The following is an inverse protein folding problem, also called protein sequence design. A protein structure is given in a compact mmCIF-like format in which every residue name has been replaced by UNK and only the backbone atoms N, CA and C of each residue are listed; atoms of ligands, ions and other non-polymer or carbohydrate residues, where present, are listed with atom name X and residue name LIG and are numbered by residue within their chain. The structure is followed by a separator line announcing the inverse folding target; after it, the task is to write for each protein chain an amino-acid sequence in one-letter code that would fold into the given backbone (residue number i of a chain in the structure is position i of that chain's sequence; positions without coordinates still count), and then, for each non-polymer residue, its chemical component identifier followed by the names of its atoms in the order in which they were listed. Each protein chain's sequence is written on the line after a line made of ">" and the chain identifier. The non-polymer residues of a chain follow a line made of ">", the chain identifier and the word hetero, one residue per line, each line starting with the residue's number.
data_IF_130331530301
#
_entry.id   IF_130331530301
#
_cell.length_a   1.000
_cell.length_b   1.000
_cell.length_c   1.000
_cell.angle_alpha   90.00
_cell.angle_beta   90.00
_cell.angle_gamma   90.00
#
_symmetry.space_group_name_H-M   'P 1'
#
loop_
_entity.id
_entity.type
_entity.pdbx_description
1 polymer ?
#
# COMPACT_ATOMS: atom_id res chain seq x y z
N UNK A 1 -20.82 4.91 1.05
CA UNK A 1 -20.56 5.03 1.81
C UNK A 1 -19.27 3.79 1.06
N UNK A 2 -17.30 4.18 1.23
CA UNK A 2 -16.88 3.14 0.96
C UNK A 2 -16.63 2.24 1.62
N UNK A 3 -17.05 0.92 1.54
CA UNK A 3 -16.73 -0.42 3.08
C UNK A 3 -15.29 -0.18 3.04
N UNK A 4 -14.36 -1.04 4.24
CA UNK A 4 -13.16 -0.88 3.70
C UNK A 4 -12.77 -1.72 5.19
N UNK A 5 -11.95 -2.74 4.78
CA UNK A 5 -11.21 -4.02 5.73
C UNK A 5 -10.64 -3.36 7.11
N UNK A 6 -10.11 -2.29 6.74
CA UNK A 6 -9.56 -1.65 8.08
C UNK A 6 -10.78 -1.11 8.80
N UNK A 7 -12.05 -1.03 8.85
CA UNK A 7 -12.84 -1.15 9.62
C UNK A 7 -12.94 -2.04 10.77
N UNK A 8 -13.00 -3.21 10.43
CA UNK A 8 -13.16 -4.36 11.26
C UNK A 8 -12.19 -4.30 12.06
N UNK A 9 -10.45 -4.01 11.81
CA UNK A 9 -9.82 -4.36 12.56
C UNK A 9 -9.67 -2.66 13.54
N UNK A 10 -10.28 -1.65 13.31
CA UNK A 10 -10.74 -0.62 14.92
C UNK A 10 -11.35 -1.18 15.30
N UNK A 11 -12.45 -1.79 15.01
CA UNK A 11 -13.52 -2.71 15.93
C UNK A 11 -12.85 -3.38 16.85
N UNK A 12 -12.13 -4.28 16.09
CA UNK A 12 -11.78 -5.13 16.87
C UNK A 12 -10.01 -4.58 18.11
N UNK A 13 -9.45 -3.45 17.44
CA UNK A 13 -8.78 -2.98 18.79
C UNK A 13 -9.82 -2.19 19.57
N UNK A 14 -10.60 -1.65 19.41
CA UNK A 14 -11.66 -1.36 20.53
C UNK A 14 -11.84 -2.07 21.68
N UNK A 15 -11.95 -3.40 21.22
CA UNK A 15 -12.18 -4.71 21.57
C UNK A 15 -11.11 -5.19 22.75
N UNK A 16 -10.04 -5.16 22.06
CA UNK A 16 -8.87 -5.87 22.85
C UNK A 16 -8.33 -4.91 23.77
N UNK A 17 -8.47 -3.54 23.18
CA UNK A 17 -6.96 -2.40 23.93
C UNK A 17 -7.67 -1.86 24.90
N UNK A 18 -9.01 -1.70 24.53
CA UNK A 18 -9.70 -1.57 26.21
C UNK A 18 -9.79 -0.43 27.02
N UNK A 19 -8.99 0.97 26.64
CA UNK A 19 -8.65 1.91 26.26
C UNK A 19 -7.06 2.24 27.05
N UNK A 20 -6.34 1.20 26.66
CA UNK A 20 -4.73 0.76 27.31
C UNK A 20 -3.87 1.10 26.14
N UNK A 21 -4.34 1.48 25.00
CA UNK A 21 -3.47 2.30 23.85
C UNK A 21 -4.18 3.12 22.73
N UNK A 22 -3.48 3.92 22.49
CA UNK A 22 -4.05 5.05 21.45
C UNK A 22 -3.84 3.89 20.49
N UNK A 23 -3.94 3.92 19.10
CA UNK A 23 -4.49 3.35 17.59
C UNK A 23 -3.58 4.76 16.83
N UNK A 24 -2.78 4.71 15.76
CA UNK A 24 -2.33 5.29 14.80
C UNK A 24 -2.58 4.74 13.55
N UNK A 25 -3.52 5.23 12.85
CA UNK A 25 -3.63 4.99 10.97
C UNK A 25 -2.78 5.77 10.35
N UNK A 26 -1.50 4.80 9.79
CA UNK A 26 -0.61 5.50 8.78
C UNK A 26 -0.96 4.84 7.92
N UNK A 27 -0.26 5.64 6.09
CA UNK A 27 -0.73 5.40 5.19
C UNK A 27 -0.41 6.21 4.15
N UNK A 28 -0.33 5.75 2.58
CA UNK A 28 -0.37 7.06 2.25
C UNK A 28 -1.22 8.48 1.84
N UNK A 29 -1.23 9.42 0.92
CA UNK A 29 -2.24 10.82 1.34
C UNK A 29 -2.99 10.46 0.49
N UNK A 30 -4.54 10.65 0.99
CA UNK A 30 -5.74 10.07 -0.25
C UNK A 30 -5.76 8.98 0.03
N UNK A 31 -5.68 7.80 0.66
CA UNK A 31 -6.15 6.84 1.16
C UNK A 31 -7.46 6.57 2.04
N UNK A 32 -7.94 7.48 2.44
CA UNK A 32 -9.04 8.20 3.13
C UNK A 32 -9.20 7.41 4.90
N UNK A 33 -7.64 7.55 5.24
CA UNK A 33 -7.27 7.37 7.10
C UNK A 33 -8.68 7.94 7.89
N UNK A 34 -8.60 9.90 7.59
CA UNK A 34 -9.37 10.85 8.34
C UNK A 34 -11.06 10.18 8.00
N UNK A 35 -11.24 10.20 7.00
CA UNK A 35 -12.64 9.60 6.75
C UNK A 35 -12.63 8.25 7.49
N UNK A 36 -12.35 7.37 7.38
CA UNK A 36 -12.40 5.47 7.96
C UNK A 36 -12.66 6.66 9.91
N UNK A 37 -11.46 7.13 10.03
CA UNK A 37 -11.44 7.21 11.68
C UNK A 37 -12.79 8.10 12.32
N UNK A 38 -13.70 8.84 11.60
CA UNK A 38 -14.62 10.13 11.72
C UNK A 38 -15.59 8.45 10.98
N UNK A 39 -15.66 8.11 10.57
CA UNK A 39 -17.10 7.03 10.33
C UNK A 39 -16.71 5.74 11.57
N UNK A 40 -15.58 5.37 11.90
CA UNK A 40 -15.53 4.69 12.99
C UNK A 40 -16.25 5.33 14.08
N UNK A 41 -15.81 6.48 14.47
CA UNK A 41 -16.03 7.20 15.82
C UNK A 41 -17.33 7.95 15.61
N UNK A 42 -18.10 7.56 14.50
CA UNK A 42 -20.21 8.30 14.36
C UNK A 42 -20.60 6.91 14.62
N UNK A 43 -20.21 5.52 14.08
CA UNK A 43 -20.85 3.77 14.33
C UNK A 43 -20.46 3.83 15.73
N UNK A 44 -19.41 3.92 16.77
CA UNK A 44 -18.74 2.95 17.53
C UNK A 44 -19.03 4.12 19.13
N UNK A 45 -19.14 5.02 18.78
CA UNK A 45 -18.89 5.85 20.05
C UNK A 45 -20.37 6.58 19.98
N UNK A 46 -20.56 7.42 21.32
CA UNK A 46 -21.67 7.87 22.07
C UNK A 46 -21.75 9.16 21.09
N UNK A 47 -19.93 9.88 21.86
CA UNK A 47 -19.44 11.15 20.92
C UNK A 47 -18.10 11.28 20.95
N UNK A 48 -17.78 11.79 19.74
CA UNK A 48 -16.43 12.17 19.57
C UNK A 48 -16.23 13.56 19.10
N UNK A 49 -14.70 14.00 19.40
CA UNK A 49 -13.89 15.06 19.07
C UNK A 49 -13.05 14.76 17.90
N UNK A 50 -12.93 15.58 17.11
CA UNK A 50 -11.89 15.51 15.80
C UNK A 50 -11.50 16.46 15.82
N UNK A 51 -9.72 16.73 15.93
CA UNK A 51 -9.04 18.16 15.47
C UNK A 51 -8.01 17.72 14.69
N UNK A 52 -8.29 18.56 13.63
CA UNK A 52 -7.55 18.43 12.16
C UNK A 52 -6.27 19.29 12.53
N UNK A 53 -5.17 19.13 12.86
CA UNK A 53 -4.07 20.23 13.08
C UNK A 53 -3.47 20.71 12.62
N UNK A 54 -4.05 19.99 10.66
CA UNK A 54 -3.48 21.05 9.87
C UNK A 54 -4.48 22.27 9.57
N UNK A 55 -5.80 22.52 10.45
CA UNK A 55 -6.28 23.69 10.65
C UNK A 55 -6.84 24.03 11.69
N UNK A 56 -6.35 23.15 12.89
CA UNK A 56 -6.81 23.54 14.38
C UNK A 56 -6.46 25.40 14.84
N UNK A 57 -7.49 25.95 14.99
CA UNK A 57 -7.14 27.24 15.81
C UNK A 57 -6.00 27.27 17.01
N UNK A 58 -5.43 27.98 16.74
CA UNK A 58 -4.26 28.67 17.75
C UNK A 58 -4.88 28.28 19.12
N UNK A 59 -5.87 28.67 19.52
CA UNK A 59 -6.54 28.19 21.02
C UNK A 59 -6.73 26.64 21.48
N UNK A 60 -7.03 25.94 20.32
CA UNK A 60 -6.74 24.77 20.51
C UNK A 60 -5.34 24.10 20.74
N UNK A 61 -4.63 24.32 19.98
CA UNK A 61 -3.39 24.36 20.27
C UNK A 61 -2.39 24.56 21.48
N UNK A 62 -2.97 25.85 21.56
CA UNK A 62 -2.54 26.10 23.77
C UNK A 62 -2.98 25.44 24.17
N UNK A 63 -4.52 24.90 24.22
CA UNK A 63 -5.17 23.73 25.28
C UNK A 63 -3.57 22.25 25.42
N UNK A 64 -3.18 22.03 24.31
CA UNK A 64 -1.69 20.84 24.42
C UNK A 64 -0.66 21.64 25.14
N UNK A 65 -0.26 22.91 24.83
CA UNK A 65 0.71 23.57 25.04
C UNK A 65 0.83 23.93 27.02
N UNK A 66 -0.07 24.29 27.24
CA UNK A 66 -0.79 24.91 28.82
C UNK A 66 -1.41 24.46 29.56
N UNK A 67 -2.43 23.82 29.37
CA UNK A 67 -3.47 22.71 30.06
C UNK A 67 -2.72 21.85 30.29
N UNK A 68 -2.41 20.74 29.07
CA UNK A 68 -1.99 19.36 29.50
C UNK A 68 -1.18 19.15 30.71
N UNK A 69 -0.92 19.88 32.01
CA UNK A 69 -0.48 19.33 32.89
C UNK A 69 -2.19 19.04 33.86
N UNK A 70 -2.80 19.67 33.55
CA UNK A 70 -4.19 19.61 33.97
C UNK A 70 -5.31 19.10 33.58
N UNK A 71 -5.76 17.89 33.23
CA UNK A 71 -6.09 16.90 32.10
C UNK A 71 -8.07 17.26 32.48
N UNK A 72 -7.99 18.03 33.62
CA UNK A 72 -9.84 17.99 33.85
C UNK A 72 -9.89 19.30 33.33
N UNK A 73 -9.00 20.63 33.53
CA UNK A 73 -9.20 21.55 32.86
C UNK A 73 -9.13 21.28 31.30
N UNK A 74 -7.93 20.63 30.56
CA UNK A 74 -7.97 20.35 29.53
C UNK A 74 -9.15 19.63 29.00
N UNK A 75 -9.76 19.12 29.27
CA UNK A 75 -10.48 18.12 28.61
C UNK A 75 -11.94 18.94 28.67
N UNK A 76 -12.30 19.56 29.72
CA UNK A 76 -13.66 20.65 30.08
C UNK A 76 -13.56 21.99 29.03
N UNK A 77 -12.22 22.43 28.82
CA UNK A 77 -11.98 23.87 27.38
C UNK A 77 -12.26 23.01 26.03
N UNK A 78 -11.62 21.40 25.87
CA UNK A 78 -11.47 20.90 24.99
C UNK A 78 -13.13 20.90 24.29
N UNK A 79 -14.00 20.14 25.53
CA UNK A 79 -15.80 19.74 25.07
C UNK A 79 -16.31 21.12 24.79
N UNK A 80 -16.45 22.44 25.97
CA UNK A 80 -16.55 23.80 25.55
C UNK A 80 -16.42 24.25 24.11
N UNK A 81 -14.89 23.96 23.57
CA UNK A 81 -14.53 24.23 22.32
C UNK A 81 -15.41 24.05 21.29
N UNK A 82 -15.46 22.64 21.06
CA UNK A 82 -16.43 21.73 19.91
C UNK A 82 -17.45 21.56 20.27
N UNK A 83 -18.30 22.26 21.41
CA UNK A 83 -19.47 21.68 21.81
C UNK A 83 -19.97 20.61 21.98
N UNK A 84 -18.98 20.01 22.88
CA UNK A 84 -19.66 18.12 22.42
C UNK A 84 -19.42 17.40 23.86
N UNK A 85 -20.23 17.14 24.82
CA UNK A 85 -19.99 16.28 25.77
C UNK A 85 -19.33 14.89 25.61
N UNK A 86 -18.49 14.94 26.12
CA UNK A 86 -17.23 14.01 26.62
C UNK A 86 -18.06 12.75 27.35
N UNK A 87 -18.07 10.98 27.14
CA UNK A 87 -18.41 10.07 28.04
C UNK A 87 -17.63 9.05 28.50
N UNK A 88 -17.36 9.36 29.62
CA UNK A 88 -16.06 8.22 30.21
C UNK A 88 -16.35 6.63 29.34
N UNK A 89 -14.62 6.29 28.31
CA UNK A 89 -15.01 4.97 27.94
C UNK A 89 -15.73 4.85 26.90
N UNK A 90 -16.72 5.84 26.33
CA UNK A 90 -17.28 6.27 25.16
C UNK A 90 -17.08 7.34 24.87
N UNK A 91 -16.71 7.85 24.24
CA UNK A 91 -16.04 8.78 23.50
C UNK A 91 -14.96 8.60 23.15
N UNK A 92 -14.81 9.02 21.33
CA UNK A 92 -13.09 9.09 20.91
C UNK A 92 -12.50 10.48 20.72
N UNK A 93 -11.41 10.63 21.12
CA UNK A 93 -10.80 11.45 20.57
C UNK A 93 -9.96 11.55 19.18
N UNK A 94 -9.65 11.83 17.80
CA UNK A 94 -9.17 11.81 16.74
C UNK A 94 -8.30 13.15 16.94
N UNK A 95 -6.91 12.69 16.57
CA UNK A 95 -5.84 13.52 16.21
C UNK A 95 -5.67 13.41 14.28
N UNK A 96 -6.49 13.84 13.83
CA UNK A 96 -6.17 13.99 12.52
C UNK A 96 -5.16 14.62 12.15
N UNK A 97 -4.07 14.22 10.92
CA UNK A 97 -2.87 14.98 10.30
C UNK A 97 -2.05 14.79 12.08
N UNK A 98 -1.41 14.23 12.48
CA UNK A 98 -0.90 14.43 13.69
C UNK A 98 0.37 14.95 13.76
N UNK A 99 1.08 14.68 12.63
CA UNK A 99 2.56 14.98 11.90
C UNK A 99 2.06 16.23 11.88
N UNK A 100 1.58 17.10 11.47
CA UNK A 100 1.47 18.86 11.57
C UNK A 100 1.70 19.18 13.12
N UNK A 101 1.68 18.71 14.17
CA UNK A 101 1.28 19.08 15.28
C UNK A 101 1.96 17.86 16.15
N UNK A 102 3.12 17.38 16.26
CA UNK A 102 4.21 16.36 16.56
C UNK A 102 3.94 16.51 19.03
N UNK A 103 3.91 17.24 19.23
CA UNK A 103 3.44 17.68 20.59
C UNK A 103 2.10 16.79 21.35
N UNK A 104 0.92 16.98 19.98
CA UNK A 104 -0.06 15.96 20.32
C UNK A 104 0.27 14.58 20.70
N UNK A 105 0.97 13.80 19.96
CA UNK A 105 1.38 12.68 20.20
C UNK A 105 2.35 12.27 21.04
N UNK A 106 2.91 13.09 21.79
CA UNK A 106 3.76 12.99 22.38
C UNK A 106 2.98 12.76 23.85
N UNK A 107 1.35 13.55 23.94
CA UNK A 107 1.17 13.12 25.31
C UNK A 107 0.08 12.05 25.17
N UNK A 108 0.13 11.29 23.96
CA UNK A 108 -0.92 10.32 24.11
C UNK A 108 -0.41 9.59 25.52
N UNK A 109 0.87 9.30 25.73
CA UNK A 109 1.28 8.23 26.88
C UNK A 109 0.60 8.80 28.13
N UNK A 110 -0.21 10.13 28.38
CA UNK A 110 -0.62 10.76 29.53
C UNK A 110 -1.96 10.77 29.57
N UNK A 111 -2.59 10.81 28.34
CA UNK A 111 -3.55 10.58 27.95
C UNK A 111 -4.45 9.49 27.66
N UNK A 112 -3.43 8.49 27.58
CA UNK A 112 -4.33 6.80 27.57
C UNK A 112 -3.77 6.37 28.94
N UNK A 113 -2.93 6.70 30.01
CA UNK A 113 -2.63 6.76 31.32
C UNK A 113 -4.03 7.17 32.04
N UNK A 114 -4.08 8.43 31.58
CA UNK A 114 -5.78 8.65 32.62
C UNK A 114 -7.09 7.93 32.21
N UNK A 115 -7.30 7.38 31.25
CA UNK A 115 -7.48 6.13 30.91
C UNK A 115 -9.72 6.94 30.77
N UNK A 116 -10.04 8.23 31.10
CA UNK A 116 -11.18 8.61 30.40
C UNK A 116 -11.91 8.24 28.86
N UNK A 117 -10.60 8.35 27.83
CA UNK A 117 -11.47 8.29 26.70
C UNK A 117 -10.62 7.27 25.67
N UNK A 118 -11.24 7.27 24.62
CA UNK A 118 -10.15 6.08 23.42
C UNK A 118 -9.63 7.73 22.61
N UNK A 119 -8.41 7.29 22.10
CA UNK A 119 -7.46 8.19 21.24
C UNK A 119 -7.04 7.42 19.80
N UNK A 120 -7.12 8.04 18.90
CA UNK A 120 -6.95 7.49 17.80
C UNK A 120 -6.25 8.54 16.80
N UNK A 121 -5.34 8.34 15.77
CA UNK A 121 -4.64 9.42 15.30
C UNK A 121 -4.28 8.98 14.00
N UNK A 122 -4.19 9.89 12.91
CA UNK A 122 -4.25 9.99 11.93
C UNK A 122 -3.00 10.19 11.05
N UNK A 123 -1.87 10.16 10.32
CA UNK A 123 -1.24 10.73 9.42
C UNK A 123 -0.66 10.93 8.29
N UNK A 124 0.18 11.24 7.57
CA UNK A 124 0.54 10.87 6.34
C UNK A 124 1.92 11.31 6.46
N UNK A 125 2.85 10.82 6.16
CA UNK A 125 4.38 10.99 5.85
C UNK A 125 4.71 10.92 7.32
N UNK A 126 3.88 10.24 8.52
CA UNK A 126 4.40 10.02 9.72
C UNK A 126 5.67 9.41 10.32
N UNK A 127 6.07 8.66 9.37
CA UNK A 127 7.57 8.31 9.47
C UNK A 127 8.78 8.85 9.15
N UNK A 128 8.66 9.89 8.30
CA UNK A 128 9.68 10.60 7.56
C UNK A 128 10.26 11.32 8.84
N UNK A 129 11.59 11.35 9.08
CA UNK A 129 12.56 11.44 9.95
C UNK A 129 12.51 12.92 10.45
N UNK A 130 12.11 14.25 9.55
CA UNK A 130 11.57 15.48 9.96
C UNK A 130 10.05 15.38 10.97
N UNK A 131 9.28 14.30 10.38
CA UNK A 131 8.25 14.32 11.48
C UNK A 131 8.43 13.74 12.92
N UNK A 132 9.20 13.08 12.90
CA UNK A 132 9.71 12.02 14.33
C UNK A 132 10.81 12.71 15.30
N UNK A 133 11.90 13.54 14.73
CA UNK A 133 12.89 13.67 14.90
C UNK A 133 12.98 14.47 16.78
N UNK A 134 11.78 15.12 16.72
CA UNK A 134 12.06 15.98 17.49
C UNK A 134 11.03 15.65 19.10
N UNK A 135 10.35 14.56 18.77
CA UNK A 135 9.34 13.78 19.93
C UNK A 135 9.65 12.58 20.31
N UNK A 136 9.38 12.03 21.62
CA UNK A 136 9.41 10.73 22.03
C UNK A 136 8.08 9.75 21.61
N UNK A 137 8.20 9.44 20.87
CA UNK A 137 7.36 8.30 19.87
C UNK A 137 6.63 7.73 21.80
N UNK A 138 5.21 7.55 21.78
CA UNK A 138 4.76 7.12 22.77
C UNK A 138 4.50 5.59 22.90
N UNK A 139 5.11 4.46 23.87
CA UNK A 139 4.92 3.58 24.19
C UNK A 139 3.12 2.87 24.28
N UNK A 140 2.35 3.71 24.44
CA UNK A 140 1.17 3.20 24.49
C UNK A 140 0.64 3.60 23.06
N UNK A 141 1.11 3.48 21.57
CA UNK A 141 0.44 3.87 20.68
C UNK A 141 0.98 2.19 19.75
N UNK A 142 -0.12 2.07 19.45
CA UNK A 142 -0.81 0.76 17.88
C UNK A 142 -0.67 1.36 16.95
N UNK A 143 -0.21 0.79 16.36
CA UNK A 143 -0.44 1.00 14.27
C UNK A 143 -0.48 0.48 13.52
N UNK A 144 -1.27 0.94 12.67
CA UNK A 144 -1.76 0.48 11.67
C UNK A 144 -1.50 0.58 10.77
N UNK A 145 -1.54 -0.34 9.32
CA UNK A 145 -1.07 0.72 7.86
C UNK A 145 -2.63 0.61 7.34
N UNK A 146 -2.82 1.84 6.44
CA UNK A 146 -3.87 1.64 5.47
C UNK A 146 -3.40 1.67 4.56
N UNK A 147 -3.51 0.68 3.26
CA UNK A 147 -3.17 0.63 1.88
C UNK A 147 -4.53 1.33 1.08
N UNK A 148 -4.11 2.00 0.17
CA UNK A 148 -5.52 2.02 -1.44
C UNK A 148 -6.22 0.57 -1.30
N UNK A 149 -7.48 0.64 -1.77
CA UNK A 149 -8.59 0.37 -1.79
C UNK A 149 -7.77 -1.23 -2.53
N UNK A 150 -8.16 -2.57 -1.66
CA UNK A 150 -7.33 -4.03 -2.84
C UNK A 150 -8.67 -4.19 -3.66
N UNK A 151 -8.80 -5.03 -4.06
CA UNK A 151 -9.52 -5.79 -5.18
C UNK A 151 -10.54 -6.29 -4.87
N UNK A 152 -10.98 -6.67 -3.76
CA UNK A 152 -12.34 -6.67 -2.91
C UNK A 152 -12.61 -5.90 -2.27
N UNK A 153 -12.47 -4.32 -1.86
CA UNK A 153 -13.20 -3.59 -1.58
C UNK A 153 -13.70 -2.96 -2.77
N UNK A 154 -12.50 -2.72 -3.86
CA UNK A 154 -13.66 -2.08 -5.07
C UNK A 154 -14.49 -3.17 -5.45
N UNK A 155 -15.09 -4.22 -5.35
CA UNK A 155 -16.00 -5.17 -5.83
C UNK A 155 -17.20 -4.68 -5.15
N UNK A 156 -16.56 -4.61 -3.47
CA UNK A 156 -17.72 -4.33 -2.66
C UNK A 156 -18.29 -2.41 -3.12
N UNK A 157 -17.33 -1.68 -3.50
CA UNK A 157 -17.73 -0.36 -4.18
C UNK A 157 -18.76 -0.28 -5.17
N UNK A 158 -18.15 -1.32 -5.95
CA UNK A 158 -19.26 -1.84 -7.27
C UNK A 158 -20.10 -2.55 -6.90
N UNK A 159 -20.99 -2.87 -5.62
CA UNK A 159 -22.03 -3.83 -5.13
C UNK A 159 -21.92 -4.99 -5.41
N UNK A 160 -20.76 -5.75 -5.32
CA UNK A 160 -20.25 -6.94 -5.56
C UNK A 160 -19.55 -7.80 -4.08
N UNK A 161 -20.20 -8.23 -3.49
CA UNK A 161 -19.64 -9.15 -2.46
C UNK A 161 -19.99 -10.63 -2.38
N UNK A 162 -20.33 -10.98 -3.26
CA UNK A 162 -20.37 -12.29 -3.79
C UNK A 162 -19.65 -13.39 -4.41
N UNK A 163 -18.56 -12.57 -5.05
CA UNK A 163 -17.72 -13.08 -6.39
C UNK A 163 -15.95 -13.70 -5.45
N UNK A 164 -16.14 -12.49 -4.17
CA UNK A 164 -14.50 -12.90 -3.42
C UNK A 164 -15.08 -14.14 -2.93
N UNK A 165 -15.95 -14.18 -2.17
CA UNK A 165 -15.54 -15.50 -1.29
C UNK A 165 -15.62 -16.74 -1.69
N UNK A 166 -15.89 -17.04 -3.38
CA UNK A 166 -16.16 -17.69 -4.48
C UNK A 166 -15.09 -17.90 -4.82
N UNK A 167 -14.16 -17.24 -4.98
CA UNK A 167 -12.74 -17.16 -6.04
C UNK A 167 -11.74 -17.65 -4.18
N UNK A 168 -12.32 -17.19 -3.17
CA UNK A 168 -11.66 -18.03 -1.98
C UNK A 168 -11.78 -19.30 -1.87
N UNK A 169 -12.76 -20.06 -2.12
CA UNK A 169 -13.24 -21.33 -2.01
C UNK A 169 -12.35 -22.01 -3.27
N UNK A 170 -12.50 -21.23 -4.57
CA UNK A 170 -11.64 -21.99 -5.72
C UNK A 170 -10.29 -21.85 -5.36
N UNK A 171 -9.36 -20.90 -4.48
CA UNK A 171 -8.44 -20.89 -4.34
C UNK A 171 -8.49 -22.05 -3.47
N UNK A 172 -8.67 -22.26 -2.68
CA UNK A 172 -8.29 -23.10 -1.01
C UNK A 172 -8.40 -24.66 -1.99
N UNK A 173 -9.83 -24.58 -2.55
CA UNK A 173 -10.12 -26.16 -3.13
C UNK A 173 -9.06 -26.66 -4.46
N UNK A 174 -8.16 -25.25 -4.85
CA UNK A 174 -7.31 -25.11 -6.35
C UNK A 174 -8.24 -25.88 -7.45
N UNK A 175 -9.54 -25.45 -7.40
CA UNK A 175 -10.42 -25.36 -8.11
C UNK A 175 -10.91 -24.42 -9.80
N UNK A 176 -10.88 -24.86 -10.98
CA UNK A 176 -11.01 -23.78 -11.42
C UNK A 176 -12.33 -22.70 -11.60
N UNK A 177 -12.56 -21.64 -11.62
CA UNK A 177 -13.62 -20.90 -11.39
C UNK A 177 -15.04 -21.07 -12.76
N UNK A 178 -14.31 -21.98 -13.88
CA UNK A 178 -15.14 -22.13 -15.08
C UNK A 178 -14.93 -20.48 -16.18
N UNK A 179 -14.72 -20.75 -17.28
CA UNK A 179 -14.20 -20.07 -18.38
C UNK A 179 -15.47 -18.39 -18.45
N UNK A 180 -16.42 -18.84 -18.36
CA UNK A 180 -17.66 -17.91 -17.85
C UNK A 180 -17.48 -16.93 -17.01
N UNK A 181 -17.09 -17.56 -15.94
CA UNK A 181 -16.95 -16.53 -14.75
C UNK A 181 -15.57 -16.19 -14.65
N UNK A 182 -14.65 -16.65 -14.72
CA UNK A 182 -13.16 -16.26 -14.96
C UNK A 182 -13.23 -14.97 -15.66
N UNK A 183 -13.99 -15.35 -17.51
CA UNK A 183 -13.77 -14.00 -18.00
C UNK A 183 -14.38 -12.86 -17.14
N UNK A 184 -15.17 -12.67 -16.56
CA UNK A 184 -15.91 -11.67 -15.90
C UNK A 184 -15.19 -11.15 -14.72
N UNK A 185 -14.53 -11.94 -14.09
CA UNK A 185 -14.23 -11.83 -12.68
C UNK A 185 -12.41 -10.95 -13.49
N UNK A 186 -11.94 -11.55 -14.39
CA UNK A 186 -10.73 -10.86 -14.93
C UNK A 186 -10.99 -9.32 -15.47
N UNK A 187 -11.94 -9.61 -16.36
CA UNK A 187 -12.77 -7.93 -16.72
C UNK A 187 -13.02 -6.98 -15.46
N UNK A 188 -13.40 -7.38 -14.51
CA UNK A 188 -13.27 -6.46 -13.62
C UNK A 188 -12.01 -6.59 -12.81
N UNK A 189 -11.05 -7.07 -12.75
CA UNK A 189 -9.62 -7.11 -12.17
C UNK A 189 -9.29 -5.99 -13.25
N UNK A 190 -9.78 -6.03 -14.58
CA UNK A 190 -8.79 -5.20 -15.37
C UNK A 190 -9.08 -3.52 -15.06
N UNK A 191 -10.50 -3.99 -15.03
CA UNK A 191 -10.75 -2.12 -14.65
C UNK A 191 -10.32 -1.49 -13.38
N UNK A 192 -10.03 -2.82 -12.28
CA UNK A 192 -9.45 -2.30 -10.97
C UNK A 192 -8.07 -1.30 -11.49
N UNK A 193 -7.69 -2.79 -12.31
CA UNK A 193 -5.86 -2.06 -12.37
C UNK A 193 -5.83 -0.77 -12.93
N UNK A 194 -6.82 -0.39 -13.86
CA UNK A 194 -6.87 0.76 -14.09
C UNK A 194 -7.28 1.89 -13.54
N UNK A 195 -8.11 1.87 -12.95
CA UNK A 195 -9.40 2.85 -11.73
C UNK A 195 -8.01 2.93 -10.68
N UNK A 196 -7.45 1.96 -10.14
CA UNK A 196 -6.67 2.25 -9.33
C UNK A 196 -7.26 1.75 -7.53
N UNK A 197 -6.98 1.82 -6.61
CA UNK A 197 -7.65 2.00 -5.35
C UNK A 197 -7.91 3.32 -4.24
N UNK A 198 -7.22 4.13 -5.28
CA UNK A 198 -7.36 5.39 -4.61
C UNK A 198 -9.01 6.01 -4.27
N UNK A 199 -9.67 6.35 -3.25
CA UNK A 199 -10.99 6.24 -2.73
C UNK A 199 -11.36 7.13 -3.86
N UNK A 200 -10.61 8.89 -4.10
CA UNK A 200 -11.18 9.63 -4.94
C UNK A 200 -11.32 9.10 -6.06
N UNK A 201 -10.15 8.32 -6.80
CA UNK A 201 -10.29 7.90 -7.87
C UNK A 201 -11.64 6.98 -8.32
N UNK A 202 -11.65 5.94 -7.43
CA UNK A 202 -13.09 4.57 -7.68
C UNK A 202 -14.01 5.62 -7.52
N UNK A 203 -14.62 6.17 -6.50
CA UNK A 203 -15.86 7.03 -6.47
C UNK A 203 -16.02 7.67 -7.28
N UNK A 204 -14.47 8.57 -8.17
CA UNK A 204 -14.86 9.64 -9.79
C UNK A 204 -15.20 8.27 -10.82
N UNK A 205 -14.61 7.00 -11.29
CA UNK A 205 -14.94 6.27 -11.76
C UNK A 205 -16.12 5.84 -11.56
N UNK A 206 -16.98 5.67 -10.23
CA UNK A 206 -18.47 4.68 -10.23
C UNK A 206 -19.61 6.00 -10.06
N UNK A 207 -19.26 6.77 -10.12
CA UNK A 207 -20.47 8.25 -10.43
C UNK A 207 -20.48 7.95 -11.67
N UNK A 208 -19.80 8.23 -12.36
CA UNK A 208 -19.65 8.60 -13.85
C UNK A 208 -19.74 7.02 -15.21
N UNK A 209 -19.20 5.91 -14.28
CA UNK A 209 -18.70 4.92 -15.30
C UNK A 209 -17.73 5.63 -16.36
N UNK A 210 -16.79 6.48 -16.19
CA UNK A 210 -15.58 6.79 -17.17
C UNK A 210 -14.20 6.78 -16.49
N UNK A 211 -13.37 6.42 -17.11
CA UNK A 211 -11.83 6.18 -17.03
C UNK A 211 -11.37 7.95 -16.85
N UNK A 212 -11.78 8.60 -17.52
CA UNK A 212 -11.42 10.22 -17.93
C UNK A 212 -11.64 11.07 -16.18
N UNK A 213 -12.39 10.70 -15.40
CA UNK A 213 -13.09 11.40 -14.47
C UNK A 213 -12.01 10.61 -13.17
N UNK A 214 -12.00 9.03 -13.50
CA UNK A 214 -10.93 9.03 -12.65
C UNK A 214 -9.58 9.22 -12.56
N UNK A 215 -9.04 9.21 -14.27
CA UNK A 215 -7.45 10.34 -14.16
C UNK A 215 -7.33 10.92 -14.11
N UNK A 216 -8.18 12.36 -13.69
CA UNK A 216 -8.22 13.52 -13.12
C UNK A 216 -7.85 13.62 -11.96
N UNK A 217 -8.90 12.68 -11.02
CA UNK A 217 -8.17 12.33 -9.79
C UNK A 217 -7.30 11.90 -9.48
N UNK A 218 -6.49 10.80 -9.85
CA UNK A 218 -4.84 10.18 -9.88
C UNK A 218 -4.16 11.33 -10.53
N UNK A 219 -4.45 11.85 -11.28
CA UNK A 219 -3.10 13.30 -11.81
C UNK A 219 -2.97 14.05 -10.30
N UNK A 220 -4.19 14.21 -10.08
CA UNK A 220 -4.27 15.25 -8.68
C UNK A 220 -3.27 14.39 -7.55
N UNK A 221 -3.48 13.40 -7.15
CA UNK A 221 -3.12 12.62 -6.05
C UNK A 221 -1.54 12.36 -7.09
N UNK A 222 -1.10 12.24 -7.71
CA UNK A 222 0.08 12.34 -8.11
C UNK A 222 1.18 13.73 -8.11
N UNK A 223 0.43 14.94 -8.50
CA UNK A 223 0.68 16.39 -8.23
C UNK A 223 0.67 17.04 -6.33
N UNK A 224 0.07 16.15 -6.05
CA UNK A 224 0.01 15.89 -4.26
C UNK A 224 1.08 15.51 -3.60
N UNK A 225 1.36 14.01 -4.21
CA UNK A 225 3.13 13.66 -4.15
C UNK A 225 3.83 14.26 -4.08
N UNK A 226 4.30 15.09 -5.21
CA UNK A 226 5.23 16.00 -5.64
C UNK A 226 5.05 16.85 -4.88
N UNK A 227 4.20 17.38 -4.85
CA UNK A 227 4.34 18.44 -3.76
C UNK A 227 4.82 18.12 -2.13
N UNK A 228 4.39 17.18 -2.03
CA UNK A 228 4.61 16.52 -0.64
C UNK A 228 6.38 16.54 -0.85
N UNK A 229 6.99 15.97 -1.80
CA UNK A 229 8.33 16.05 -2.06
C UNK A 229 9.07 17.26 -1.72
N UNK A 230 8.40 18.44 -2.29
CA UNK A 230 8.94 19.90 -2.28
C UNK A 230 9.29 20.17 -1.06
N UNK A 231 8.52 20.03 -0.18
CA UNK A 231 7.97 20.09 1.13
C UNK A 231 9.06 19.58 2.06
N UNK A 232 9.07 18.25 1.73
CA UNK A 232 9.49 17.07 3.14
C UNK A 232 10.61 16.78 2.53
N UNK A 233 11.23 17.07 1.76
CA UNK A 233 12.58 16.51 1.44
C UNK A 233 13.95 16.90 1.07
N UNK A 234 13.68 18.19 1.64
CA UNK A 234 14.53 19.31 1.99
C UNK A 234 15.62 18.71 1.84
N UNK A 235 17.18 19.23 0.82
CA UNK A 235 18.11 19.32 -0.23
C UNK A 235 18.38 18.09 -0.64
N UNK A 236 17.11 17.26 -0.57
CA UNK A 236 17.66 16.14 -1.64
C UNK A 236 16.01 15.59 -2.77
N UNK A 237 15.40 16.96 -2.73
CA UNK A 237 14.29 16.83 -3.39
C UNK A 237 14.37 16.46 -5.00
N UNK A 238 15.21 16.96 -5.94
CA UNK A 238 15.50 16.23 -7.01
C UNK A 238 16.07 14.86 -6.98
N UNK A 239 16.78 14.23 -6.29
CA UNK A 239 17.12 12.62 -6.27
C UNK A 239 15.68 12.11 -6.23
N UNK A 240 14.56 12.50 -5.59
CA UNK A 240 13.27 11.73 -4.93
C UNK A 240 12.70 11.78 -6.17
N UNK A 241 12.72 13.15 -6.89
CA UNK A 241 11.73 13.18 -7.90
C UNK A 241 12.60 12.15 -9.09
N UNK A 242 13.39 12.35 -9.16
CA UNK A 242 14.30 11.87 -10.54
C UNK A 242 13.97 10.12 -10.39
N UNK A 243 13.98 9.54 -8.88
CA UNK A 243 13.83 8.09 -8.98
C UNK A 243 12.12 7.70 -8.75
N UNK A 244 11.14 9.03 -8.31
CA UNK A 244 9.75 8.68 -8.74
C UNK A 244 9.29 8.61 -10.41
N UNK A 245 9.94 9.48 -10.90
CA UNK A 245 9.73 9.87 -12.36
C UNK A 245 10.28 8.96 -13.21
N UNK A 246 11.35 8.22 -12.64
CA UNK A 246 11.76 7.02 -12.96
C UNK A 246 11.77 5.70 -13.29
N UNK A 247 9.95 5.55 -12.07
CA UNK A 247 9.39 4.31 -11.94
C UNK A 247 8.60 3.76 -13.35
N UNK A 248 8.29 4.29 -13.63
CA UNK A 248 7.37 3.74 -15.03
C UNK A 248 8.47 2.85 -16.27
N UNK A 249 9.60 4.00 -16.34
CA UNK A 249 10.58 3.54 -17.26
C UNK A 249 11.76 2.12 -16.65
N UNK A 250 11.42 2.29 -15.48
CA UNK A 250 12.42 1.16 -15.12
C UNK A 250 11.91 -0.08 -14.73
N UNK A 251 10.16 -0.04 -14.33
CA UNK A 251 9.40 -1.53 -14.52
C UNK A 251 9.11 -1.48 -15.95
N UNK A 252 9.23 -0.78 -17.28
CA UNK A 252 8.89 -1.18 -18.16
C UNK A 252 10.07 -2.06 -18.97
N UNK A 253 11.48 -2.11 -18.29
CA UNK A 253 12.48 -2.71 -19.00
C UNK A 253 12.40 -4.41 -18.35
N UNK A 254 13.08 -5.20 -19.42
CA UNK A 254 12.75 -6.64 -18.94
C UNK A 254 13.47 -7.12 -17.50
N UNK A 255 14.55 -5.68 -16.75
CA UNK A 255 15.33 -6.36 -15.73
C UNK A 255 14.82 -4.90 -15.23
N UNK A 256 14.03 -5.32 -14.09
CA UNK A 256 13.10 -4.17 -13.35
C UNK A 256 13.95 -3.46 -12.32
N UNK A 257 15.09 -4.51 -11.71
CA UNK A 257 15.88 -4.04 -10.66
C UNK A 257 16.24 -2.09 -11.22
N UNK A 258 16.11 -1.50 -9.81
CA UNK A 258 16.04 0.20 -9.83
C UNK A 258 17.40 0.41 -10.28
N UNK A 259 18.02 0.80 -11.83
CA UNK A 259 19.19 1.21 -12.20
C UNK A 259 19.34 2.46 -11.95
N UNK A 260 20.80 3.16 -11.41
CA UNK A 260 20.53 4.56 -10.96
C UNK A 260 20.93 5.03 -12.22
N UNK A 261 22.04 4.56 -13.07
CA UNK A 261 23.10 4.75 -13.60
C UNK A 261 21.80 5.37 -14.95
N UNK A 262 20.61 5.20 -15.49
CA UNK A 262 19.67 5.87 -16.13
C UNK A 262 19.36 6.80 -15.43
N UNK A 263 19.40 7.58 -13.97
CA UNK A 263 19.23 8.89 -13.88
C UNK A 263 20.76 9.48 -14.10
N UNK A 264 22.26 8.87 -13.88
CA UNK A 264 23.49 9.32 -14.15
C UNK A 264 24.65 8.18 -14.36
N UNK A 265 25.33 8.54 -14.85
CA UNK A 265 26.44 7.40 -15.34
C UNK A 265 26.82 7.59 -13.65
N UNK A 266 27.00 8.29 -13.13
CA UNK A 266 28.39 8.63 -11.43
C UNK A 266 27.54 8.17 -10.38
N UNK A 267 26.12 8.25 -10.35
CA UNK A 267 24.56 7.51 -9.73
C UNK A 267 25.10 6.59 -8.70
N UNK A 268 25.60 6.88 -7.48
CA UNK A 268 25.87 5.54 -6.56
C UNK A 268 24.19 5.03 -5.99
N UNK A 269 23.52 4.16 -5.42
CA UNK A 269 22.99 4.30 -4.07
C UNK A 269 23.03 4.55 -2.67
N UNK A 270 24.46 4.86 -2.71
CA UNK A 270 24.51 5.94 -1.19
C UNK A 270 24.30 7.24 -1.35
N UNK A 271 24.11 7.75 -2.68
CA UNK A 271 23.80 9.15 -3.04
C UNK A 271 22.69 9.32 -3.10
N UNK A 272 21.65 8.66 -3.43
CA UNK A 272 20.19 7.61 -3.43
C UNK A 272 19.15 7.27 -2.31
N UNK A 273 20.11 6.79 -1.39
CA UNK A 273 19.41 5.83 -0.74
C UNK A 273 18.18 6.33 0.72
N UNK A 274 18.47 7.99 1.23
CA UNK A 274 17.38 8.50 1.30
C UNK A 274 16.22 8.46 0.75
N UNK A 275 16.26 9.18 -0.48
CA UNK A 275 15.57 8.94 -1.56
C UNK A 275 15.06 7.90 -1.95
N UNK A 276 15.22 6.57 -1.47
CA UNK A 276 14.50 5.64 -1.58
C UNK A 276 13.88 5.53 -0.67
N UNK A 277 14.37 5.41 0.31
CA UNK A 277 13.77 5.50 2.00
C UNK A 277 12.53 6.32 2.07
N UNK A 278 12.83 7.92 1.66
CA UNK A 278 11.38 8.73 1.25
C UNK A 278 9.85 8.11 0.58
N UNK A 279 10.51 7.53 -0.73
CA UNK A 279 9.47 7.25 -0.70
C UNK A 279 8.58 5.85 -0.69
N UNK A 280 9.26 4.95 0.14
CA UNK A 280 8.92 3.75 1.00
C UNK A 280 8.35 4.15 2.36
N UNK A 281 8.65 5.52 2.86
CA UNK A 281 8.06 5.58 4.04
C UNK A 281 7.24 6.61 3.93
N UNK A 282 7.10 7.43 3.04
CA UNK A 282 5.51 8.17 2.27
C UNK A 282 4.65 7.10 1.71
N UNK A 283 4.80 5.99 1.53
CA UNK A 283 4.04 4.62 0.92
C UNK A 283 3.64 5.17 -0.38
N UNK A 284 4.01 5.73 -0.99
CA UNK A 284 4.34 6.28 -2.60
C UNK A 284 4.77 5.09 -3.25
N UNK A 285 5.47 4.41 -2.71
CA UNK A 285 5.91 2.88 -3.58
C UNK A 285 6.24 1.77 -2.75
N UNK A 286 6.10 0.80 -3.27
CA UNK A 286 6.53 -0.69 -2.65
C UNK A 286 7.63 -0.77 -2.55
N UNK A 287 8.75 -1.14 -2.09
CA UNK A 287 10.47 -1.24 -2.16
C UNK A 287 10.20 -3.17 -2.16
N UNK A 288 10.70 -3.89 -2.97
CA UNK A 288 11.11 -4.73 -2.95
C UNK A 288 12.85 -5.56 -3.27
N UNK A 289 13.25 -6.43 -2.18
CA UNK A 289 14.38 -6.28 -2.13
C UNK A 289 14.95 -7.17 -2.76
N UNK A 290 16.25 -7.86 -3.29
CA UNK A 290 16.66 -8.98 -3.64
C UNK A 290 17.63 -9.75 -2.32
N UNK A 291 16.37 -11.01 -2.08
CA UNK A 291 17.53 -12.28 -1.17
C UNK A 291 18.04 -12.77 -1.83
N UNK A 292 19.68 -12.88 -1.44
CA UNK A 292 20.85 -13.11 -1.61
C UNK A 292 20.90 -15.11 -1.53
N UNK A 293 20.21 -15.38 -0.16
CA UNK A 293 20.40 -16.49 0.25
C UNK A 293 18.40 -16.97 0.54
N UNK A 294 17.90 -17.55 -0.66
CA UNK A 294 16.27 -17.60 -0.22
C UNK A 294 16.24 -19.24 0.75
N UNK A 295 15.55 -18.27 2.18
CA UNK A 295 15.76 -19.03 2.93
C UNK A 295 14.07 -18.33 4.37
N UNK A 296 13.43 -19.18 4.71
CA UNK A 296 12.61 -18.46 6.07
C UNK A 296 13.18 -17.33 7.19
N UNK A 297 13.01 -16.51 6.98
CA UNK A 297 13.36 -15.05 7.44
C UNK A 297 14.37 -14.40 6.12
N UNK A 298 13.34 -13.77 4.98
CA UNK A 298 14.34 -13.56 4.29
C UNK A 298 15.04 -12.16 3.95
N UNK A 299 14.71 -11.43 5.08
CA UNK A 299 14.89 -10.51 5.59
C UNK A 299 16.61 -10.37 6.00
N UNK A 300 16.90 -11.39 6.42
CA UNK A 300 18.81 -11.71 7.07
C UNK A 300 19.85 -11.83 5.56
N UNK A 301 19.14 -12.32 4.72
CA UNK A 301 19.81 -12.13 3.23
C UNK A 301 19.30 -11.24 2.50
N UNK A 302 18.43 -9.90 2.85
CA UNK A 302 17.78 -8.83 2.13
C UNK A 302 19.00 -7.86 1.70
N UNK A 303 19.84 -8.03 0.32
CA UNK A 303 20.41 -6.86 -0.23
C UNK A 303 19.70 -5.62 -0.40
N UNK A 304 19.93 -4.52 0.55
CA UNK A 304 18.75 -3.13 0.03
C UNK A 304 19.73 -2.47 -0.76
N UNK A 305 20.91 -2.84 -1.61
CA UNK A 305 21.36 -2.21 -2.85
C UNK A 305 20.84 -2.78 -3.87
N UNK A 306 20.24 -3.90 -3.87
CA UNK A 306 19.60 -4.30 -5.04
C UNK A 306 17.92 -4.43 -4.71
N UNK A 307 17.32 -3.50 -5.31
CA UNK A 307 15.85 -3.41 -5.13
C UNK A 307 15.01 -2.98 -6.47
N UNK A 308 13.74 -3.53 -6.30
CA UNK A 308 12.70 -2.98 -7.55
C UNK A 308 12.02 -1.78 -6.43
N UNK A 309 11.29 -0.88 -7.44
CA UNK A 309 10.52 0.14 -6.76
C UNK A 309 9.00 -0.21 -7.65
N UNK A 310 7.79 -0.82 -6.69
CA UNK A 310 6.86 -0.51 -7.25
C UNK A 310 5.82 0.41 -6.83
N UNK A 311 5.08 1.16 -7.68
CA UNK A 311 4.01 1.94 -7.17
C UNK A 311 3.27 1.30 -6.00
N UNK A 312 3.05 1.99 -5.42
CA UNK A 312 2.09 2.03 -4.11
C UNK A 312 0.24 2.23 -4.60
N UNK A 313 0.24 2.16 -5.68
CA UNK A 313 -1.35 2.01 -6.19
C UNK A 313 -0.65 1.78 -7.98
N UNK A 314 -1.29 0.51 -8.12
CA UNK A 314 -1.58 0.39 -9.97
C UNK A 314 -2.38 1.50 -10.41
N UNK A 315 -3.30 1.94 -10.33
CA UNK A 315 -4.07 2.73 -11.29
C UNK A 315 -2.90 4.26 -11.10
N UNK A 316 -2.61 4.47 -10.34
CA UNK A 316 -1.20 5.12 -9.93
C UNK A 316 -0.14 5.72 -10.86
N UNK A 317 0.27 4.08 -11.01
CA UNK A 317 1.26 3.92 -12.10
C UNK A 317 1.08 3.78 -13.94
N UNK A 318 -0.55 3.69 -13.86
CA UNK A 318 -0.92 3.60 -15.03
C UNK A 318 -1.16 5.12 -15.56
N UNK A 319 -1.54 6.07 -14.27
CA UNK A 319 -1.44 7.47 -14.54
C UNK A 319 -0.50 8.39 -15.14
N UNK A 320 1.03 7.95 -14.36
CA UNK A 320 2.00 8.31 -14.09
C UNK A 320 2.92 7.96 -15.45
N UNK A 321 2.45 6.63 -16.16
CA UNK A 321 3.19 6.63 -17.51
C UNK A 321 2.66 7.31 -18.60
N UNK A 322 1.48 8.07 -18.67
CA UNK A 322 0.66 8.73 -19.52
C UNK A 322 0.95 10.17 -19.46
N UNK A 323 1.96 10.85 -17.95
CA UNK A 323 1.75 11.98 -17.60
C UNK A 323 2.13 13.05 -18.65
N UNK A 324 2.93 12.60 -19.63
CA UNK A 324 3.50 13.64 -20.72
C UNK A 324 2.65 14.08 -21.37
N UNK A 325 1.28 13.60 -21.43
CA UNK A 325 0.02 13.78 -22.80
C UNK A 325 -1.03 14.66 -21.62
N UNK A 326 -1.16 15.78 -21.94
CA UNK A 326 -2.36 16.95 -20.83
C UNK A 326 -3.69 16.02 -20.59
N UNK A 327 -3.88 14.98 -21.56
CA UNK A 327 -5.74 14.46 -20.96
C UNK A 327 -5.30 12.71 -21.63
N UNK A 328 -5.51 11.96 -20.90
CA UNK A 328 -5.47 10.60 -21.32
C UNK A 328 -7.12 10.08 -21.42
N UNK A 329 -7.41 9.48 -22.82
CA UNK A 329 -8.70 9.75 -23.34
C UNK A 329 -9.48 7.90 -23.12
N UNK A 330 -10.59 8.07 -22.49
CA UNK A 330 -11.37 6.82 -22.47
C UNK A 330 -10.42 5.63 -23.51
N UNK A 331 -10.37 5.79 -24.87
CA UNK A 331 -10.50 5.12 -25.74
C UNK A 331 -8.83 4.76 -25.46
N UNK A 332 -8.02 5.05 -25.13
CA UNK A 332 -7.01 4.72 -24.51
C UNK A 332 -7.18 3.61 -23.32
N UNK A 333 -7.88 4.09 -22.09
CA UNK A 333 -8.15 2.95 -21.41
C UNK A 333 -9.12 1.76 -21.60
N UNK A 334 -9.43 2.06 -22.85
CA UNK A 334 -10.38 0.91 -23.04
C UNK A 334 -9.38 0.00 -24.24
N UNK A 335 -8.29 0.78 -24.79
CA UNK A 335 -7.27 -0.39 -25.77
C UNK A 335 -6.23 -0.54 -24.75
N UNK A 336 -5.81 -0.15 -23.69
CA UNK A 336 -5.50 -0.82 -22.61
C UNK A 336 -5.85 -2.00 -22.05
N UNK A 337 -7.58 -2.27 -21.33
CA UNK A 337 -8.18 -2.63 -20.69
C UNK A 337 -8.48 -4.03 -22.20
N UNK A 338 -8.50 -4.06 -23.14
CA UNK A 338 -8.77 -5.00 -24.29
C UNK A 338 -7.19 -5.45 -24.67
N UNK A 339 -6.07 -5.37 -24.71
CA UNK A 339 -4.92 -5.71 -24.50
C UNK A 339 -4.11 -5.22 -26.51
N UNK A 340 -5.20 -4.14 -26.66
CA UNK A 340 -5.30 -3.45 -28.05
C UNK A 340 -3.84 -2.60 -28.45
N UNK A 341 -3.18 -2.05 -27.22
CA UNK A 341 -1.94 -1.22 -27.51
C UNK A 341 -0.71 -2.12 -26.54
N UNK A 342 0.18 -2.45 -27.33
CA UNK A 342 1.60 -2.95 -26.90
C UNK A 342 2.44 -1.91 -25.78
N UNK A 343 1.32 -1.66 -24.69
CA UNK A 343 1.97 -1.43 -23.34
C UNK A 343 2.31 -2.79 -22.82
N UNK A 344 3.23 -2.55 -22.50
CA UNK A 344 4.24 -3.65 -21.28
C UNK A 344 3.29 -4.22 -20.22
N UNK A 345 2.62 -4.80 -20.23
CA UNK A 345 1.55 -5.49 -19.46
C UNK A 345 1.77 -6.00 -18.40
N UNK A 346 3.21 -6.83 -18.63
CA UNK A 346 4.07 -7.39 -17.83
C UNK A 346 4.65 -6.31 -16.75
N UNK A 347 4.78 -5.07 -16.95
CA UNK A 347 5.05 -3.75 -15.54
C UNK A 347 3.43 -3.80 -14.92
N UNK A 348 2.43 -3.64 -15.13
CA UNK A 348 1.43 -3.37 -15.11
C UNK A 348 0.87 -4.70 -14.00
N UNK A 349 1.19 -5.80 -14.34
CA UNK A 349 0.62 -7.00 -13.95
C UNK A 349 1.53 -7.42 -12.76
N UNK A 350 2.57 -7.28 -12.52
CA UNK A 350 3.84 -7.51 -12.29
C UNK A 350 3.63 -5.95 -11.04
N UNK A 351 3.22 -4.95 -10.78
CA UNK A 351 3.06 -3.66 -10.13
C UNK A 351 1.78 -3.91 -9.45
N UNK A 352 0.66 -4.35 -9.52
CA UNK A 352 -0.26 -5.31 -9.00
C UNK A 352 -0.24 -6.57 -7.92
N UNK A 353 0.27 -7.00 -8.65
CA UNK A 353 0.48 -8.36 -7.89
C UNK A 353 1.46 -7.59 -6.38
N UNK A 354 2.84 -6.94 -7.12
CA UNK A 354 3.04 -6.24 -6.07
C UNK A 354 2.32 -5.51 -4.65
N UNK A 355 1.88 -4.86 -5.16
CA UNK A 355 0.97 -4.32 -4.59
C UNK A 355 -0.53 -5.06 -3.14
N UNK A 356 -0.92 -6.52 -3.68
CA UNK A 356 -1.55 -7.27 -3.48
C UNK A 356 -0.90 -7.66 -2.75
N UNK A 357 0.23 -8.33 -2.52
CA UNK A 357 1.01 -9.03 -1.83
C UNK A 357 1.24 -8.29 -0.53
N UNK A 358 1.64 -7.02 -0.95
CA UNK A 358 2.14 -5.62 0.67
C UNK A 358 0.90 -5.78 0.85
N UNK A 359 -0.33 -5.43 0.73
CA UNK A 359 -1.78 -5.35 0.94
C UNK A 359 -1.75 -6.20 2.06
N UNK A 360 -1.71 -8.13 2.03
CA UNK A 360 -1.65 -8.79 2.57
C UNK A 360 -0.76 -8.77 4.00
N UNK A 361 0.38 -7.95 3.95
CA UNK A 361 1.10 -8.00 4.75
C UNK A 361 2.42 -8.33 4.43
N UNK A 362 2.68 -8.94 3.20
CA UNK A 362 4.10 -9.39 3.09
C UNK A 362 5.09 -8.27 3.10
N UNK A 363 5.97 -8.15 3.57
CA UNK A 363 7.47 -7.46 2.71
C UNK A 363 8.04 -8.18 1.55
N UNK A 364 8.06 -7.28 0.51
CA UNK A 364 8.19 -8.12 -0.55
C UNK A 364 9.78 -8.05 -0.90
N UNK A 365 10.27 -9.69 -1.68
CA UNK A 365 11.82 -9.77 -1.57
C UNK A 365 10.93 -10.71 -3.10
N UNK A 366 12.40 -10.07 -3.84
CA UNK A 366 12.53 -10.84 -5.40
C UNK A 366 14.06 -12.08 -5.11
N UNK A 367 14.24 -12.83 -5.95
CA UNK A 367 15.76 -12.90 -6.22
C UNK A 367 15.96 -12.78 -7.53
N UNK A 368 17.15 -12.80 -7.46
CA UNK A 368 18.29 -12.41 -8.92
C UNK A 368 19.56 -12.75 -8.71
N UNK A 369 20.30 -14.09 -9.43
CA UNK A 369 21.37 -14.16 -9.55
C UNK A 369 21.99 -13.91 -11.34
N UNK A 370 22.77 -13.44 -11.51
CA UNK A 370 23.59 -13.35 -12.55
C UNK A 370 24.57 -13.82 -12.09
N UNK A 371 25.34 -14.79 -13.22
CA UNK A 371 26.39 -15.91 -13.14
C UNK A 371 27.11 -15.70 -14.46
N UNK A 372 27.82 -15.28 -14.93
CA UNK A 372 28.79 -15.05 -16.45
C UNK A 372 29.07 -16.18 -16.74
N UNK A 373 29.69 -16.81 -15.86
CA UNK A 373 30.82 -18.26 -16.12
C UNK A 373 29.69 -19.20 -16.52
N UNK A 374 28.60 -19.38 -15.89
CA UNK A 374 27.51 -20.33 -15.18
C UNK A 374 25.79 -20.11 -15.75
N UNK A 375 25.60 -20.16 -16.84
CA UNK A 375 24.14 -20.03 -17.37
C UNK A 375 23.47 -20.68 -16.45
N UNK A 376 23.53 -21.61 -15.49
CA UNK A 376 22.11 -22.21 -14.84
C UNK A 376 22.10 -22.15 -13.64
N UNK A 377 23.46 -20.78 -13.19
CA UNK A 377 23.22 -19.56 -12.10
C UNK A 377 22.35 -18.66 -12.63
N UNK A 378 21.84 -18.39 -13.77
CA UNK A 378 21.32 -17.17 -14.42
C UNK A 378 20.03 -17.40 -13.83
N UNK A 379 19.62 -16.75 -13.20
CA UNK A 379 17.59 -16.97 -12.55
C UNK A 379 17.19 -15.50 -11.85
N UNK A 380 15.94 -15.38 -12.24
CA UNK A 380 14.94 -14.76 -11.62
C UNK A 380 14.02 -14.95 -11.02
N UNK A 381 13.18 -14.50 -10.16
CA UNK A 381 12.51 -15.30 -9.67
C UNK A 381 11.41 -13.50 -8.71
N UNK A 382 10.12 -13.06 -9.32
CA UNK A 382 9.57 -12.14 -9.13
C UNK A 382 9.25 -11.75 -7.83
N UNK A 383 8.74 -12.77 -7.49
CA UNK A 383 8.54 -12.41 -5.44
C UNK A 383 8.73 -14.22 -4.88
N UNK A 384 9.20 -13.26 -3.71
CA UNK A 384 9.53 -14.75 -2.70
C UNK A 384 8.44 -14.50 -1.92
N UNK A 385 7.50 -15.37 -1.21
CA UNK A 385 6.84 -15.07 0.16
C UNK A 385 7.18 -16.48 1.32
N UNK A 386 6.84 -16.02 2.22
CA UNK A 386 7.21 -17.36 3.27
C UNK A 386 5.75 -17.83 3.52
N UNK A 387 5.72 -19.05 3.45
CA UNK A 387 4.30 -19.81 4.00
C UNK A 387 4.26 -21.18 5.12
N UNK A 388 4.66 -20.49 6.27
CA UNK A 388 4.81 -21.68 6.97
C UNK A 388 6.78 -21.73 7.21
N UNK A 389 7.09 -23.01 7.26
CA UNK A 389 8.53 -23.39 7.49
C UNK A 389 9.31 -23.75 6.30
N UNK A 390 8.85 -22.71 4.95
CA UNK A 390 9.15 -22.93 3.73
C UNK A 390 8.95 -21.44 2.99
N UNK A 391 9.37 -21.17 1.50
CA UNK A 391 9.23 -20.61 0.95
C UNK A 391 8.61 -20.58 -0.26
N UNK A 392 7.66 -19.81 -0.44
CA UNK A 392 7.07 -20.39 -2.12
C UNK A 392 7.53 -19.15 -2.86
N UNK A 393 8.04 -19.30 -4.11
CA UNK A 393 8.62 -18.16 -5.17
C UNK A 393 7.11 -18.56 -6.11
N UNK A 394 7.44 -17.08 -6.39
CA UNK A 394 6.08 -16.36 -7.45
C UNK A 394 6.49 -15.62 -8.84
N UNK A 395 6.06 -16.20 -9.93
CA UNK A 395 5.94 -16.16 -11.22
C UNK A 395 5.06 -15.39 -11.80
N UNK A 396 5.25 -14.24 -12.18
CA UNK A 396 4.54 -13.35 -13.39
C UNK A 396 4.17 -13.02 -14.33
N UNK A 397 3.64 -14.05 -15.14
CA UNK A 397 3.39 -14.68 -16.96
C UNK A 397 2.09 -13.35 -17.59
N UNK A 398 2.62 -12.29 -17.82
CA UNK A 398 1.22 -11.69 -18.75
C UNK A 398 1.03 -12.49 -20.28
N UNK A 399 2.25 -13.07 -20.39
CA UNK A 399 2.28 -13.81 -21.35
C UNK A 399 3.32 -14.98 -21.70
N UNK A 400 3.01 -15.82 -22.62
CA UNK A 400 4.20 -17.31 -22.47
C UNK A 400 4.55 -18.03 -21.58
N UNK A 401 2.99 -18.26 -20.50
CA UNK A 401 3.40 -18.58 -19.39
C UNK A 401 3.70 -20.31 -19.64
N UNK A 402 3.64 -20.90 -20.54
CA UNK A 402 4.37 -22.28 -20.58
C UNK A 402 6.06 -21.88 -20.58
N UNK A 403 7.08 -20.79 -20.45
CA UNK A 403 8.37 -20.61 -20.13
C UNK A 403 8.34 -20.21 -18.97
N UNK A 404 9.01 -21.08 -17.73
CA UNK A 404 9.22 -20.78 -16.56
C UNK A 404 10.77 -21.65 -16.27
N UNK A 405 11.54 -21.48 -16.91
CA UNK A 405 13.05 -21.80 -16.66
C UNK A 405 13.46 -21.51 -15.51
N UNK A 406 13.54 -20.24 -15.05
CA UNK A 406 14.26 -19.63 -14.16
C UNK A 406 13.75 -20.52 -12.81
N UNK A 407 12.14 -20.44 -12.37
CA UNK A 407 11.21 -20.97 -11.76
C UNK A 407 11.85 -22.96 -11.57
N UNK A 408 12.01 -23.32 -12.78
CA UNK A 408 12.41 -24.71 -12.65
C UNK A 408 14.01 -24.93 -11.96
N UNK A 409 14.59 -23.98 -12.41
CA UNK A 409 15.72 -23.97 -11.59
C UNK A 409 16.33 -23.88 -10.80
N UNK A 410 15.30 -22.69 -10.17
CA UNK A 410 15.32 -22.32 -8.75
C UNK A 410 14.83 -23.11 -7.76
N UNK A 411 13.79 -24.20 -8.23
CA UNK A 411 13.15 -25.23 -7.47
C UNK A 411 13.83 -26.37 -7.28
N UNK A 412 14.63 -26.73 -8.37
CA UNK A 412 16.10 -27.65 -8.56
C UNK A 412 16.86 -27.17 -7.12
N UNK A 413 17.44 -26.40 -7.38
CA UNK A 413 18.60 -25.53 -6.90
C UNK A 413 18.28 -25.26 -5.12
N UNK A 414 17.21 -25.06 -4.86
CA UNK A 414 16.69 -24.68 -3.36
C UNK A 414 15.58 -26.11 -3.52
N UNK A 415 15.41 -27.11 -3.64
CA UNK A 415 14.26 -28.28 -3.42
C UNK A 415 13.83 -28.17 -2.01
N UNK A 416 14.45 -28.46 -0.67
CA UNK A 416 14.61 -28.70 0.42
C UNK A 416 14.21 -27.41 1.17
N UNK A 417 13.80 -25.65 0.63
CA UNK A 417 13.59 -25.01 1.20
C UNK A 417 12.72 -24.00 0.73
N UNK A 418 11.63 -24.61 -0.10
CA UNK A 418 10.50 -24.46 -1.19
C UNK A 418 9.19 -25.21 -0.94
N UNK A 419 7.98 -24.68 -0.42
CA UNK A 419 6.89 -25.42 -0.20
C UNK A 419 6.30 -25.21 -1.48
N UNK A 420 4.85 -24.26 -1.87
CA UNK A 420 4.28 -24.34 -3.03
C UNK A 420 5.39 -23.45 -4.08
N UNK A 421 4.96 -23.59 -5.45
CA UNK A 421 5.53 -22.57 -6.25
C UNK A 421 4.33 -22.29 -7.64
N UNK A 422 4.24 -20.89 -7.43
CA UNK A 422 3.21 -20.35 -8.11
C UNK A 422 3.54 -19.84 -9.61
N UNK A 423 2.82 -19.29 -10.24
CA UNK A 423 2.94 -18.83 -11.42
C UNK A 423 1.69 -18.04 -11.44
N UNK A 424 1.75 -16.88 -11.42
CA UNK A 424 0.31 -15.80 -11.81
C UNK A 424 0.24 -15.37 -13.15
N UNK A 425 -1.01 -16.06 -13.76
CA UNK A 425 -0.87 -15.47 -14.73
C UNK A 425 -2.70 -15.07 -15.27
N UNK A 426 -2.95 -15.08 -16.63
CA UNK A 426 -4.11 -14.57 -17.24
C UNK A 426 -5.78 -15.50 -17.37
N UNK A 427 -4.83 -17.02 -17.24
CA UNK A 427 -5.85 -17.95 -17.19
C UNK A 427 -6.44 -18.66 -16.16
N UNK A 428 -7.49 -19.41 -16.13
CA UNK A 428 -7.97 -19.79 -14.53
C UNK A 428 -7.09 -20.89 -13.85
N UNK A 429 -7.63 -21.76 -12.59
CA UNK A 429 -6.99 -22.10 -12.01
C UNK A 429 -6.20 -23.42 -12.87
N UNK A 430 -4.79 -23.99 -12.73
CA UNK A 430 -4.53 -25.36 -13.03
C UNK A 430 -3.18 -25.68 -12.10
N UNK A 431 -3.07 -27.05 -11.93
CA UNK A 431 -1.72 -27.20 -11.09
C UNK A 431 -1.18 -28.45 -12.40
N UNK A 432 -0.07 -27.58 -12.82
CA UNK A 432 0.79 -28.78 -13.96
C UNK A 432 2.43 -28.42 -13.13
N UNK A 433 3.28 -29.59 -13.37
CA UNK A 433 4.46 -30.07 -13.19
C UNK A 433 4.72 -29.75 -11.77
N UNK A 434 3.99 -29.88 -10.57
CA UNK A 434 3.52 -29.62 -9.41
C UNK A 434 3.89 -27.97 -8.67
N UNK A 435 3.66 -26.90 -10.48
CA UNK A 435 3.33 -25.95 -9.98
C UNK A 435 1.82 -25.68 -10.06
N UNK A 436 1.39 -24.63 -9.44
CA UNK A 436 0.19 -23.96 -8.75
C UNK A 436 0.35 -22.88 -10.03
N UNK A 437 -0.61 -22.77 -10.84
CA UNK A 437 -0.70 -21.94 -11.64
C UNK A 437 -2.41 -21.17 -10.89
N UNK A 438 -2.00 -19.77 -10.95
CA UNK A 438 -3.39 -18.73 -10.24
C UNK A 438 -3.81 -17.92 -11.46
N UNK A 439 -4.95 -17.49 -11.51
CA UNK A 439 -5.40 -16.31 -12.47
C UNK A 439 -4.93 -14.86 -11.25
N UNK A 440 -4.32 -13.66 -11.97
CA UNK A 440 -3.66 -12.70 -11.19
C UNK A 440 -4.55 -12.10 -10.09
N UNK A 441 -6.19 -12.05 -9.97
CA UNK A 441 -6.80 -11.58 -8.88
C UNK A 441 -6.81 -12.70 -7.54
N UNK A 442 -6.29 -13.87 -8.12
CA UNK A 442 -5.93 -14.64 -7.11
C UNK A 442 -4.88 -14.52 -5.84
N UNK A 443 -3.69 -13.52 -6.51
CA UNK A 443 -2.79 -12.66 -5.94
C UNK A 443 -2.91 -12.33 -4.26
N UNK A 444 -4.67 -11.50 -4.33
CA UNK A 444 -4.70 -10.99 -3.18
C UNK A 444 -5.06 -12.38 -1.88
N UNK A 445 -4.84 -13.50 -2.19
CA UNK A 445 -4.90 -14.50 -1.24
C UNK A 445 -3.95 -15.31 -0.88
N UNK A 446 -2.40 -14.51 -1.57
CA UNK A 446 -1.32 -15.38 -1.09
C UNK A 446 -0.52 -14.68 0.19
#
# INVERSE_FOLDING_TARGET
>A
MLKRKIYDKLVEWKRQSDGATALLIDGARRVGKSYIAEEFAKHEYQSYILIDFGKAPQDVLDLFIHDSSNLDLFFAKLSAFYATTLHKRNSLIIFDEVQQFPRARQLIKYLVADGRFDYLETGSLIRLKKNVQDIIIPSEEEHIEMFPMDFEEFLWAMGDEATVPLIRTCFESKSPLGQALHRKIMNDFRQYVLVGGMPQSVMAYLKEKNFEASNVAKRRILKLYRDDVSKFAEGYEDKVFALFDGIPAQLSKKEKKYKLSSISKEARFRTYEDSFIWLNEAMVVNTCFNATDPNVGLALSADNTTQKCYMGDTGLLVTHTFMDTAFTENELYRAILFDKLNINEGMIMENIVAQMLRTNGHKLYFYSRSDTDNRENHMEIDFLITEGKKIAPIEVKSNNYNSHSSLDKFRKKFSSKIGNSYILYSKDVMIKDGIIHLPFYMAMLL
#
